data_IF_046851584772
#
_entry.id   IF_046851584772
#
_cell.length_a   1.000
_cell.length_b   1.000
_cell.length_c   1.000
_cell.angle_alpha   90.00
_cell.angle_beta   90.00
_cell.angle_gamma   90.00
#
_symmetry.space_group_name_H-M   'P 1'
#
loop_
_entity.id
_entity.type
_entity.pdbx_description
1 polymer ?
#
# COMPACT_ATOMS: atom_id res chain seq x y z
N UNK A 1 -7.94 -23.21 6.51
CA UNK A 1 -7.18 -22.17 6.22
C UNK A 1 -7.58 -21.49 5.01
N UNK A 2 -7.64 -20.55 4.20
CA UNK A 2 -8.45 -19.85 3.28
C UNK A 2 -7.46 -18.70 2.85
N UNK A 3 -6.85 -18.74 1.59
CA UNK A 3 -6.25 -17.35 0.96
C UNK A 3 -7.15 -16.87 0.26
N UNK A 4 -7.57 -15.42 0.35
CA UNK A 4 -7.69 -14.94 -1.04
C UNK A 4 -6.35 -14.14 -1.69
N UNK A 5 -6.35 -13.66 -2.89
CA UNK A 5 -5.50 -12.58 -3.71
C UNK A 5 -6.03 -12.55 -4.96
N UNK A 6 -6.00 -11.36 -5.45
CA UNK A 6 -6.20 -10.21 -6.70
C UNK A 6 -5.40 -11.53 -7.80
N UNK A 7 -4.25 -11.10 -7.50
CA UNK A 7 -2.72 -12.20 -8.02
C UNK A 7 -1.96 -12.71 -7.91
N UNK A 8 -1.47 -13.00 -7.69
CA UNK A 8 -0.46 -14.43 -6.80
C UNK A 8 -0.10 -14.49 -5.64
N UNK A 9 -0.47 -15.26 -4.89
CA UNK A 9 -0.24 -15.42 -3.61
C UNK A 9 0.14 -17.13 -3.45
N UNK A 10 1.52 -17.21 -2.45
CA UNK A 10 2.10 -18.82 -1.75
C UNK A 10 2.05 -18.43 -0.54
N UNK A 11 1.15 -19.36 0.14
CA UNK A 11 1.22 -19.61 1.62
C UNK A 11 2.58 -20.75 1.87
N UNK A 12 3.67 -20.46 2.57
CA UNK A 12 4.38 -21.89 2.90
C UNK A 12 4.11 -21.82 4.37
N UNK A 13 4.49 -23.02 5.05
CA UNK A 13 4.47 -24.17 6.26
C UNK A 13 5.44 -23.94 7.14
N UNK A 14 6.12 -24.04 8.05
CA UNK A 14 7.51 -24.34 8.52
C UNK A 14 6.89 -24.59 10.10
N UNK A 15 6.99 -26.26 9.84
CA UNK A 15 6.83 -26.87 11.34
C UNK A 15 8.20 -26.94 12.07
N UNK A 16 8.23 -27.99 13.18
CA UNK A 16 9.54 -27.67 14.09
C UNK A 16 10.90 -27.94 12.70
N UNK A 17 10.81 -28.73 12.03
CA UNK A 17 11.60 -28.64 10.81
C UNK A 17 12.49 -27.77 10.02
N UNK A 18 13.41 -27.44 9.75
CA UNK A 18 13.88 -25.88 9.77
C UNK A 18 13.38 -25.00 8.11
N UNK A 19 12.88 -26.07 7.60
CA UNK A 19 12.41 -26.03 6.09
C UNK A 19 11.13 -25.27 5.91
N UNK A 20 10.74 -24.28 4.88
CA UNK A 20 9.52 -23.78 4.29
C UNK A 20 8.86 -24.73 3.41
N UNK A 21 7.76 -25.42 3.72
CA UNK A 21 6.95 -26.29 2.50
C UNK A 21 5.70 -25.73 1.88
N UNK A 22 5.28 -25.12 0.36
CA UNK A 22 4.26 -24.75 -0.09
C UNK A 22 3.07 -25.37 0.71
N UNK A 23 2.52 -24.64 1.25
CA UNK A 23 1.00 -25.28 1.81
C UNK A 23 0.07 -24.77 0.70
N UNK A 24 -0.35 -23.65 0.27
CA UNK A 24 -1.56 -22.89 -0.83
C UNK A 24 -0.52 -22.23 -1.57
N UNK A 25 -1.46 -22.26 -2.85
CA UNK A 25 -0.55 -21.58 -4.06
C UNK A 25 -1.78 -20.71 -4.83
N UNK A 26 -2.36 -19.58 -4.85
CA UNK A 26 -2.74 -18.77 -5.86
C UNK A 26 -2.29 -18.15 -6.68
N UNK A 27 -2.96 -18.77 -7.97
CA UNK A 27 -2.73 -17.44 -9.66
C UNK A 27 -3.55 -16.70 -10.46
N UNK A 28 -4.08 -15.87 -10.47
CA UNK A 28 -5.33 -15.29 -11.19
C UNK A 28 -4.88 -15.83 -12.75
N UNK A 29 -3.61 -16.22 -13.46
CA UNK A 29 -3.62 -16.63 -14.37
C UNK A 29 -4.02 -18.19 -14.66
N UNK A 30 -3.72 -19.46 -13.20
CA UNK A 30 -4.75 -20.34 -13.31
C UNK A 30 -5.48 -20.30 -13.20
N UNK A 31 -6.54 -19.52 -12.27
CA UNK A 31 -7.71 -19.57 -11.95
C UNK A 31 -8.29 -18.36 -11.74
N UNK A 32 -9.87 -17.87 -12.01
CA UNK A 32 -10.62 -17.08 -11.79
C UNK A 32 -10.60 -16.81 -10.55
N UNK A 33 -10.88 -17.93 -9.45
CA UNK A 33 -11.75 -17.74 -8.49
C UNK A 33 -10.44 -17.68 -7.57
N UNK A 34 -10.60 -15.84 -6.72
CA UNK A 34 -9.30 -15.44 -6.12
C UNK A 34 -9.40 -16.10 -4.84
N UNK A 35 -9.76 -17.49 -4.60
CA UNK A 35 -9.29 -18.32 -3.34
C UNK A 35 -8.84 -19.43 -3.18
N UNK A 36 -7.91 -19.75 -2.69
CA UNK A 36 -7.47 -21.19 -2.23
C UNK A 36 -8.01 -21.58 -0.74
N UNK A 37 -8.05 -23.07 -0.74
CA UNK A 37 -8.56 -23.39 0.84
C UNK A 37 -7.28 -24.67 1.15
N UNK A 38 -6.75 -24.83 2.27
CA UNK A 38 -6.69 -26.12 2.38
C UNK A 38 -6.69 -26.19 4.36
N UNK A 39 -7.22 -27.67 4.68
CA UNK A 39 -7.23 -28.24 6.14
C UNK A 39 -5.61 -28.44 6.43
N UNK A 40 -5.31 -28.19 7.89
CA UNK A 40 -4.34 -28.41 8.76
C UNK A 40 -4.35 -28.91 9.83
N UNK A 41 -3.94 -30.09 10.45
CA UNK A 41 -4.08 -31.15 11.48
C UNK A 41 -3.24 -30.41 12.43
N UNK A 42 -3.16 -29.85 13.76
CA UNK A 42 -2.59 -29.06 14.58
C UNK A 42 -2.25 -30.11 15.83
N UNK A 43 -1.27 -30.17 16.32
CA UNK A 43 -1.25 -31.07 17.51
C UNK A 43 -0.93 -29.55 18.89
N UNK A 44 -1.39 -30.35 19.64
CA UNK A 44 -1.75 -29.38 20.96
C UNK A 44 -0.22 -29.13 21.25
N UNK A 45 0.30 -27.80 21.82
CA UNK A 45 0.93 -26.80 21.86
C UNK A 45 2.04 -27.13 21.17
N UNK A 46 1.81 -27.42 19.77
CA UNK A 46 2.47 -26.91 18.29
C UNK A 46 3.35 -25.72 18.15
N UNK A 47 4.08 -24.89 18.27
CA UNK A 47 4.08 -24.10 17.03
C UNK A 47 4.45 -24.17 15.84
N UNK A 48 3.79 -23.47 14.85
CA UNK A 48 3.48 -23.45 13.33
C UNK A 48 3.61 -21.96 12.95
N UNK A 49 4.99 -21.71 11.90
CA UNK A 49 5.14 -20.85 11.13
C UNK A 49 4.23 -20.41 10.21
N UNK A 50 4.13 -19.09 9.61
CA UNK A 50 3.63 -19.25 8.28
C UNK A 50 3.69 -17.77 7.82
N UNK A 51 4.21 -18.06 6.09
CA UNK A 51 5.16 -17.10 5.44
C UNK A 51 4.33 -17.02 4.45
N UNK A 52 3.95 -15.95 4.04
CA UNK A 52 2.96 -15.51 2.55
C UNK A 52 3.91 -14.72 1.46
N UNK A 53 4.26 -15.09 0.66
CA UNK A 53 4.84 -14.55 -0.79
C UNK A 53 4.04 -13.94 -1.44
N UNK A 54 4.01 -12.69 -1.56
CA UNK A 54 2.92 -11.92 -2.42
C UNK A 54 3.51 -11.38 -3.59
N UNK A 55 2.82 -11.64 -4.82
CA UNK A 55 3.55 -10.53 -6.05
C UNK A 55 1.96 -10.03 -6.63
N UNK A 56 2.18 -8.83 -6.85
CA UNK A 56 0.90 -7.78 -7.51
C UNK A 56 1.76 -7.69 -9.23
N UNK A 57 0.71 -7.51 -9.51
CA UNK A 57 1.28 -6.70 -11.13
C UNK A 57 -0.01 -5.79 -11.38
N UNK A 58 -0.62 -5.81 -10.97
CA UNK A 58 -1.81 -4.81 -10.70
C UNK A 58 -1.02 -3.32 -10.05
N UNK A 59 -2.10 -2.31 -9.52
CA UNK A 59 -1.81 -1.51 -8.60
C UNK A 59 -2.57 -0.89 -7.66
N UNK A 60 -3.65 -2.36 -7.48
CA UNK A 60 -4.19 -2.40 -6.42
C UNK A 60 -3.78 -3.76 -5.42
N UNK A 61 -3.00 -3.92 -4.67
CA UNK A 61 -2.92 -4.81 -3.97
C UNK A 61 -4.00 -5.47 -2.61
N UNK A 62 -4.71 -6.79 -2.51
CA UNK A 62 -5.85 -6.82 -1.86
C UNK A 62 -5.46 -8.44 -1.93
N UNK A 63 -4.74 -9.17 -0.31
CA UNK A 63 -4.35 -10.28 -0.52
C UNK A 63 -4.97 -10.48 1.79
N UNK A 64 -5.50 -11.28 1.33
CA UNK A 64 -5.94 -11.80 2.68
C UNK A 64 -5.98 -13.41 3.30
N UNK A 65 -5.57 -14.20 4.75
CA UNK A 65 -5.62 -15.03 5.50
C UNK A 65 -6.35 -15.23 6.13
N UNK A 66 -7.14 -16.48 6.13
CA UNK A 66 -8.51 -16.62 7.02
C UNK A 66 -8.29 -17.61 7.71
N UNK A 67 -8.19 -18.47 8.71
CA UNK A 67 -8.15 -19.47 9.19
C UNK A 67 -9.77 -19.58 10.23
N UNK A 68 -10.16 -21.06 10.31
CA UNK A 68 -11.05 -22.08 10.98
C UNK A 68 -10.72 -22.90 11.97
N UNK A 69 -11.54 -23.14 12.81
CA UNK A 69 -11.44 -24.60 13.64
C UNK A 69 -12.67 -24.89 13.31
N UNK A 70 -12.56 -26.45 12.74
CA UNK A 70 -14.24 -27.63 12.48
C UNK A 70 -15.59 -26.89 11.91
N UNK A 71 -14.99 -25.72 10.85
CA UNK A 71 -15.88 -25.47 10.08
C UNK A 71 -16.67 -23.88 10.69
N UNK A 72 -16.26 -23.59 12.11
CA UNK A 72 -16.58 -22.78 12.57
C UNK A 72 -16.32 -21.61 11.66
N UNK A 73 -16.39 -19.97 12.30
CA UNK A 73 -16.33 -18.64 11.53
C UNK A 73 -14.84 -18.53 11.14
N UNK A 74 -14.74 -18.11 9.80
CA UNK A 74 -13.12 -17.30 9.47
C UNK A 74 -12.82 -16.32 9.81
N UNK A 75 -11.88 -16.70 10.84
CA UNK A 75 -11.18 -15.22 11.22
C UNK A 75 -9.94 -14.81 10.95
N UNK A 76 -9.48 -13.65 10.89
CA UNK A 76 -8.15 -13.52 9.93
C UNK A 76 -7.23 -14.09 10.87
N UNK A 77 -6.23 -14.57 10.13
CA UNK A 77 -4.46 -14.95 11.50
C UNK A 77 -4.08 -14.05 12.02
N UNK A 78 -3.99 -13.70 13.34
CA UNK A 78 -3.45 -12.64 13.89
C UNK A 78 -1.81 -12.79 13.44
N UNK A 79 -1.11 -11.87 12.68
CA UNK A 79 -0.01 -11.40 12.43
C UNK A 79 0.49 -10.41 12.22
N UNK A 80 1.35 -10.27 12.49
CA UNK A 80 2.43 -8.54 12.14
C UNK A 80 2.50 -8.71 10.46
N UNK A 81 1.80 -8.40 9.65
CA UNK A 81 2.38 -8.07 8.07
C UNK A 81 3.35 -7.60 7.73
N UNK A 82 4.66 -8.12 8.28
CA UNK A 82 5.94 -7.61 7.45
C UNK A 82 6.26 -7.55 5.84
N UNK A 83 4.84 -6.78 5.22
CA UNK A 83 5.47 -6.53 3.66
C UNK A 83 6.51 -6.03 3.35
N UNK A 84 7.24 -6.55 2.77
CA UNK A 84 8.03 -5.71 1.43
C UNK A 84 7.89 -5.09 0.93
N UNK A 85 7.04 -4.38 0.50
CA UNK A 85 7.14 -3.25 -0.54
C UNK A 85 7.98 -2.92 -1.07
N UNK A 86 8.13 -3.53 -2.48
CA UNK A 86 9.51 -2.96 -3.10
C UNK A 86 9.17 -1.27 -3.75
N UNK A 87 9.69 -0.55 -2.39
CA UNK A 87 9.26 0.81 -2.89
C UNK A 87 9.80 1.42 -4.07
N UNK A 88 11.50 0.77 -4.44
CA UNK A 88 11.80 1.08 -5.52
C UNK A 88 10.96 1.12 -6.87
N UNK A 89 9.88 0.74 -7.31
CA UNK A 89 8.80 0.93 -8.24
C UNK A 89 7.35 1.85 -7.61
N UNK A 90 7.25 2.10 -6.22
CA UNK A 90 6.44 2.50 -6.34
C UNK A 90 6.47 4.05 -5.72
N UNK A 91 6.46 4.84 -6.97
CA UNK A 91 6.97 6.72 -6.88
C UNK A 91 5.91 6.87 -5.86
N UNK A 92 4.70 7.15 -5.34
CA UNK A 92 4.20 7.50 -4.70
C UNK A 92 3.15 6.43 -3.72
N UNK A 93 2.81 7.31 -2.23
CA UNK A 93 1.80 7.08 -1.39
C UNK A 93 0.94 7.57 -0.90
N UNK A 94 -0.09 7.09 -0.78
CA UNK A 94 -1.00 8.10 0.84
C UNK A 94 -1.45 6.88 1.82
N UNK A 95 -1.63 8.18 2.60
CA UNK A 95 -1.99 7.88 4.00
C UNK A 95 -2.51 9.33 4.59
N UNK A 96 -3.64 8.87 5.87
CA UNK A 96 -4.32 9.73 6.38
C UNK A 96 -4.25 9.87 8.00
N UNK A 97 -4.05 11.04 8.28
CA UNK A 97 -4.10 11.12 9.94
C UNK A 97 -5.07 12.25 10.06
N UNK A 98 -6.25 11.76 11.19
CA UNK A 98 -6.98 12.98 11.34
C UNK A 98 -7.55 13.07 10.22
N UNK A 99 -8.46 14.31 9.70
CA UNK A 99 -8.79 14.95 8.57
C UNK A 99 -7.53 15.40 7.19
N UNK A 100 -6.27 15.32 7.63
CA UNK A 100 -5.85 15.51 6.18
C UNK A 100 -5.06 14.07 5.91
N UNK A 101 -4.91 14.56 4.67
CA UNK A 101 -4.22 13.50 3.38
C UNK A 101 -3.01 13.55 3.47
N UNK A 102 -2.18 12.76 3.33
CA UNK A 102 -0.89 12.94 3.33
C UNK A 102 -0.35 12.19 1.74
N UNK A 103 0.51 12.82 0.91
CA UNK A 103 0.27 12.27 -0.44
C UNK A 103 2.63 12.15 -0.11
N UNK A 104 3.14 11.02 0.20
CA UNK A 104 4.36 10.67 -0.13
C UNK A 104 4.91 10.45 -1.78
N UNK A 105 5.36 11.36 -2.33
CA UNK A 105 6.02 10.70 -3.58
C UNK A 105 7.97 11.05 -3.72
N UNK A 106 8.15 10.07 -3.88
CA UNK A 106 9.81 9.89 -3.62
C UNK A 106 10.33 9.81 -5.30
N UNK A 107 9.98 10.37 -5.91
CA UNK A 107 10.86 11.20 -7.29
C UNK A 107 10.82 12.86 -6.71
N UNK A 108 11.89 13.04 -7.19
CA UNK A 108 12.23 14.70 -7.20
C UNK A 108 11.13 15.78 -7.63
N UNK A 109 10.28 16.73 -7.35
CA UNK A 109 8.92 17.30 -8.31
C UNK A 109 10.27 18.11 -9.23
N UNK A 110 9.65 18.23 -10.31
CA UNK A 110 10.37 19.40 -11.37
C UNK A 110 9.34 20.55 -11.32
N UNK A 111 10.52 21.62 -10.91
CA UNK A 111 9.69 23.43 -10.92
C UNK A 111 9.24 23.38 -12.75
N UNK A 112 9.29 22.71 -13.77
CA UNK A 112 9.03 23.51 -15.15
C UNK A 112 8.34 22.39 -15.34
N UNK A 113 7.50 21.49 -14.61
CA UNK A 113 6.65 20.45 -14.51
C UNK A 113 5.82 20.18 -13.82
N UNK A 114 4.26 20.26 -13.41
CA UNK A 114 3.81 20.25 -12.49
C UNK A 114 3.54 18.48 -12.29
N UNK A 115 3.16 18.58 -10.75
CA UNK A 115 2.96 17.07 -10.47
C UNK A 115 1.41 16.72 -10.37
N UNK A 116 1.33 15.41 -11.71
CA UNK A 116 0.35 15.11 -12.05
C UNK A 116 -0.37 13.58 -11.39
N UNK A 117 -1.37 13.53 -10.43
CA UNK A 117 -2.05 12.56 -9.94
C UNK A 117 -3.34 12.10 -10.37
N UNK A 118 -3.50 11.17 -10.92
CA UNK A 118 -5.10 10.23 -11.57
C UNK A 118 -6.00 10.02 -10.34
N UNK A 119 -6.83 10.02 -10.90
CA UNK A 119 -7.79 9.26 -10.10
C UNK A 119 -8.30 10.10 -8.22
N UNK A 120 -7.38 10.99 -7.87
CA UNK A 120 -7.76 11.09 -6.57
C UNK A 120 -8.91 11.55 -6.37
N UNK A 121 -9.06 11.49 -4.83
CA UNK A 121 -10.70 12.08 -4.19
C UNK A 121 -10.82 13.40 -4.17
N UNK A 122 -11.85 13.50 -3.89
CA UNK A 122 -12.56 14.90 -4.37
C UNK A 122 -11.84 15.54 -3.29
N UNK A 123 -10.93 16.78 -3.52
CA UNK A 123 -10.43 17.80 -2.09
C UNK A 123 -11.58 19.02 -2.03
N UNK A 124 -11.13 19.50 -1.20
CA UNK A 124 -12.65 20.47 -0.49
C UNK A 124 -11.95 21.84 -1.49
N UNK A 125 -12.72 22.42 -1.92
CA UNK A 125 -12.07 23.73 -2.08
C UNK A 125 -10.91 25.10 -1.35
N UNK A 126 -11.56 24.59 -0.12
CA UNK A 126 -11.02 25.41 0.81
C UNK A 126 -9.95 24.39 1.72
N UNK A 127 -9.24 23.39 1.08
CA UNK A 127 -8.17 22.91 1.64
C UNK A 127 -7.07 23.51 1.14
N UNK A 128 -6.16 23.55 1.99
CA UNK A 128 -4.60 24.16 1.80
C UNK A 128 -4.17 22.50 1.06
N UNK A 129 -2.81 22.40 0.59
CA UNK A 129 -1.22 21.95 -0.27
C UNK A 129 -0.19 22.41 0.75
N UNK A 130 0.14 21.79 1.39
CA UNK A 130 1.48 21.80 2.12
C UNK A 130 2.71 21.11 1.88
N UNK A 131 3.80 21.43 1.08
CA UNK A 131 4.93 20.77 1.26
C UNK A 131 5.94 20.94 3.07
N UNK A 132 5.99 19.26 3.36
CA UNK A 132 6.30 19.68 4.25
C UNK A 132 7.82 19.50 4.87
N UNK A 133 8.50 19.98 5.72
CA UNK A 133 10.15 20.23 5.41
C UNK A 133 10.42 21.66 4.53
N UNK A 134 9.68 22.27 4.08
CA UNK A 134 9.75 23.72 3.90
C UNK A 134 9.10 24.71 4.58
N UNK A 135 9.89 26.00 4.71
CA UNK A 135 9.20 27.32 5.50
C UNK A 135 7.87 28.06 4.88
N UNK A 136 7.48 27.88 3.48
CA UNK A 136 7.06 28.73 3.07
C UNK A 136 6.28 27.38 2.16
N UNK A 137 5.54 26.72 2.79
CA UNK A 137 5.03 24.99 1.82
C UNK A 137 4.00 24.89 1.25
N UNK A 138 3.18 25.88 1.59
CA UNK A 138 1.61 26.20 0.42
C UNK A 138 2.00 25.66 -0.92
N UNK A 139 1.73 24.68 -1.32
CA UNK A 139 1.26 24.67 -2.68
C UNK A 139 0.24 25.25 -3.61
N UNK A 140 0.31 25.43 -4.97
CA UNK A 140 -0.93 26.05 -5.39
C UNK A 140 -1.26 24.38 -6.27
N UNK A 141 -2.43 24.13 -6.28
CA UNK A 141 -2.94 23.44 -6.85
C UNK A 141 -4.37 22.98 -7.82
N UNK A 142 -4.94 22.23 -8.52
CA UNK A 142 -5.89 22.11 -9.36
C UNK A 142 -6.67 21.07 -9.33
N UNK A 143 -7.91 20.47 -9.15
CA UNK A 143 -8.40 19.15 -9.18
C UNK A 143 -9.28 19.45 -10.15
N UNK A 144 -9.20 18.66 -11.22
CA UNK A 144 -10.59 18.79 -12.86
C UNK A 144 -11.72 17.49 -11.96
N UNK A 145 -12.87 17.83 -13.13
CA UNK A 145 -13.94 17.08 -12.81
C UNK A 145 -13.54 15.53 -12.65
N UNK A 146 -12.80 14.62 -13.31
CA UNK A 146 -12.82 13.53 -13.67
C UNK A 146 -11.73 12.98 -12.14
N UNK A 147 -11.17 13.95 -11.20
CA UNK A 147 -10.31 13.32 -10.15
C UNK A 147 -8.63 13.34 -10.41
N UNK A 148 -8.32 14.56 -11.57
CA UNK A 148 -6.95 14.37 -12.07
C UNK A 148 -6.58 15.68 -11.02
N UNK A 149 -5.46 15.72 -10.08
CA UNK A 149 -5.09 16.62 -9.27
C UNK A 149 -3.61 16.88 -9.73
N UNK A 150 -3.41 18.43 -10.06
CA UNK A 150 -2.27 19.15 -10.80
C UNK A 150 -1.87 19.39 -9.59
N UNK A 151 -0.62 19.52 -8.72
CA UNK A 151 -0.01 20.40 -8.14
C UNK A 151 1.88 21.42 -8.60
N UNK A 152 1.64 22.51 -8.27
CA UNK A 152 2.63 23.35 -8.55
C UNK A 152 3.63 23.21 -8.15
N UNK A 153 4.95 23.17 -8.59
CA UNK A 153 5.96 23.57 -7.76
C UNK A 153 6.99 24.76 -8.15
N UNK A 154 6.31 25.62 -9.33
CA UNK A 154 7.20 26.31 -9.66
C UNK A 154 7.40 27.75 -8.72
N UNK A 155 6.75 28.28 -8.05
CA UNK A 155 6.93 28.61 -6.31
C UNK A 155 7.82 28.27 -5.75
N UNK A 156 8.00 26.97 -5.48
CA UNK A 156 9.20 26.33 -4.48
C UNK A 156 10.54 26.84 -4.41
N UNK A 157 11.18 26.77 -3.95
CA UNK A 157 12.75 27.45 -3.91
C UNK A 157 13.59 26.30 -4.64
N UNK A 158 14.51 26.03 -5.47
CA UNK A 158 15.04 24.60 -6.14
C UNK A 158 16.15 24.33 -4.77
N UNK A 159 16.82 25.30 -4.28
CA UNK A 159 17.99 24.39 -3.08
C UNK A 159 17.14 23.54 -2.18
N UNK A 160 15.70 24.56 -1.70
CA UNK A 160 14.37 23.46 -0.48
C UNK A 160 14.13 22.16 -1.36
N UNK A 161 14.23 21.81 -2.62
CA UNK A 161 14.05 20.59 -3.68
C UNK A 161 14.98 20.03 -3.64
N UNK A 162 16.57 20.73 -3.42
CA UNK A 162 17.57 19.88 -3.80
C UNK A 162 18.21 18.80 -2.45
N UNK A 163 17.63 19.86 -1.21
CA UNK A 163 17.60 19.25 0.14
C UNK A 163 16.56 18.27 0.53
N UNK A 164 15.89 17.58 -0.21
CA UNK A 164 15.18 16.52 0.16
C UNK A 164 15.97 15.51 -0.35
N UNK A 165 16.53 14.13 -0.03
CA UNK A 165 17.32 13.00 -0.23
C UNK A 165 16.32 11.88 -0.36
N UNK A 166 15.01 11.66 0.29
CA UNK A 166 14.79 10.88 0.74
C UNK A 166 12.72 10.64 0.29
N UNK A 167 12.33 11.43 0.15
CA UNK A 167 10.44 11.42 -0.35
C UNK A 167 10.31 12.79 0.46
N UNK A 168 9.14 13.04 -0.84
CA UNK A 168 8.39 14.58 -0.84
C UNK A 168 7.21 14.44 0.01
N UNK A 169 6.90 15.16 1.02
CA UNK A 169 5.40 14.75 1.87
C UNK A 169 4.58 15.95 1.90
N UNK A 170 3.41 15.74 1.14
CA UNK A 170 2.34 17.21 0.79
C UNK A 170 1.38 16.47 0.85
N UNK A 171 1.12 17.51 2.35
CA UNK A 171 -0.12 17.23 3.19
C UNK A 171 -1.73 18.04 3.16
N UNK A 172 -2.70 17.97 2.33
CA UNK A 172 -3.92 18.42 2.26
C UNK A 172 -4.56 18.80 3.38
N UNK A 173 -4.15 19.77 3.62
CA UNK A 173 -5.65 19.98 4.92
C UNK A 173 -6.67 20.00 5.34
N UNK A 174 -7.45 19.03 6.08
CA UNK A 174 -8.67 19.29 6.15
C UNK A 174 -9.72 18.84 4.64
N UNK A 175 -9.23 17.97 4.38
CA UNK A 175 -9.53 16.79 3.13
C UNK A 175 -11.05 16.32 3.45
N UNK A 176 -11.19 15.76 4.19
CA UNK A 176 -12.46 15.23 4.89
C UNK A 176 -13.34 16.05 5.58
#
# INVERSE_FOLDING_TARGET
>A
LTLNADDRATVYLKTAEDKWDTLLHYDKSASANPKAQTTLKLHKDEFIHFKIDYHEEDLEANISLKWSKDGGEATPVPGVWKGFVNWNRTTRCFTTKDDDLFIIEFNKPDRTEPLVIENMPKIKPYSKMILLGTPKGELKWKQDKHGTLTIDFSHVNQKLIDAVEHAWVIMVCNYK
#
